data_IF_842421707719
#
_entry.id   IF_842421707719
#
_cell.length_a   1.000
_cell.length_b   1.000
_cell.length_c   1.000
_cell.angle_alpha   90.00
_cell.angle_beta   90.00
_cell.angle_gamma   90.00
#
_symmetry.space_group_name_H-M   'P 1'
#
loop_
_entity.id
_entity.type
_entity.pdbx_description
1 polymer ?
#
# COMPACT_ATOMS: atom_id res chain seq x y z
N UNK A 1 -26.54 -33.40 3.97
CA UNK A 1 -26.07 -32.38 3.08
C UNK A 1 -24.63 -33.05 2.19
N UNK A 2 -24.58 -33.10 0.77
CA UNK A 2 -23.70 -33.57 0.20
C UNK A 2 -22.70 -32.54 -0.09
N UNK A 3 -21.78 -33.03 -0.27
CA UNK A 3 -20.24 -32.20 -0.49
C UNK A 3 -20.68 -32.22 -2.26
N UNK A 4 -20.46 -31.34 -2.92
CA UNK A 4 -20.08 -31.19 -4.23
C UNK A 4 -18.21 -31.55 -4.02
N UNK A 5 -17.80 -31.95 -5.34
CA UNK A 5 -16.74 -32.43 -5.79
C UNK A 5 -15.77 -31.30 -6.18
N UNK A 6 -14.12 -31.33 -5.15
CA UNK A 6 -13.52 -30.33 -5.62
C UNK A 6 -12.92 -30.54 -7.00
N UNK A 7 -13.79 -29.25 -7.57
CA UNK A 7 -13.40 -28.34 -8.92
C UNK A 7 -12.38 -27.03 -8.44
N UNK A 8 -11.22 -27.33 -8.41
CA UNK A 8 -10.25 -26.21 -8.10
C UNK A 8 -10.55 -24.60 -8.33
N UNK A 9 -10.82 -24.02 -6.94
CA UNK A 9 -11.16 -22.83 -6.41
C UNK A 9 -9.93 -21.78 -7.65
N UNK A 10 -9.00 -22.51 -8.18
CA UNK A 10 -7.85 -21.53 -9.44
C UNK A 10 -8.16 -21.18 -10.76
N UNK A 11 -9.72 -22.33 -11.08
CA UNK A 11 -10.34 -21.53 -12.50
C UNK A 11 -11.26 -20.17 -12.35
N UNK A 12 -11.45 -19.98 -11.01
CA UNK A 12 -12.42 -18.65 -10.72
C UNK A 12 -11.72 -17.12 -11.18
N UNK A 13 -10.51 -17.17 -10.20
CA UNK A 13 -9.61 -15.79 -10.00
C UNK A 13 -8.65 -15.96 -11.67
N UNK A 14 -8.06 -17.32 -12.25
CA UNK A 14 -8.01 -16.96 -13.72
C UNK A 14 -9.09 -16.21 -14.11
N UNK A 15 -10.12 -16.67 -14.14
CA UNK A 15 -11.15 -16.24 -14.78
C UNK A 15 -11.79 -14.78 -15.02
N UNK A 16 -11.60 -14.10 -13.39
CA UNK A 16 -12.04 -13.04 -13.39
C UNK A 16 -10.55 -11.75 -14.01
N UNK A 17 -9.81 -12.21 -13.96
CA UNK A 17 -8.60 -11.65 -14.88
C UNK A 17 -8.62 -11.96 -16.28
N UNK A 18 -9.08 -13.14 -16.67
CA UNK A 18 -8.25 -13.06 -18.28
C UNK A 18 -9.33 -14.28 -18.88
N UNK A 19 -10.32 -14.34 -18.50
CA UNK A 19 -11.39 -14.79 -19.26
C UNK A 19 -12.77 -13.61 -19.96
N UNK A 20 -12.67 -12.62 -19.82
CA UNK A 20 -13.10 -11.64 -20.20
C UNK A 20 -12.30 -11.07 -20.79
N UNK A 21 -10.98 -11.11 -21.06
CA UNK A 21 -10.18 -10.37 -22.41
C UNK A 21 -10.48 -10.86 -24.06
N UNK A 22 -11.45 -11.76 -24.08
CA UNK A 22 -11.49 -12.02 -25.34
C UNK A 22 -12.43 -11.51 -26.50
N UNK A 23 -13.73 -10.71 -25.79
CA UNK A 23 -14.69 -10.40 -26.95
C UNK A 23 -14.51 -8.63 -26.73
N UNK A 24 -13.67 -7.50 -26.02
CA UNK A 24 -14.36 -6.30 -25.84
C UNK A 24 -12.87 -5.43 -25.78
N UNK A 25 -12.73 -4.38 -26.68
CA UNK A 25 -11.69 -3.33 -26.25
C UNK A 25 -10.70 -3.82 -25.23
N UNK A 26 -9.93 -3.45 -24.68
CA UNK A 26 -8.90 -3.12 -23.41
C UNK A 26 -9.41 -2.20 -22.62
N UNK A 27 -10.04 -1.37 -23.47
CA UNK A 27 -10.37 0.15 -22.44
C UNK A 27 -11.52 -0.11 -21.63
N UNK A 28 -12.42 -0.63 -22.12
CA UNK A 28 -13.65 -0.99 -21.85
C UNK A 28 -13.86 -1.80 -20.47
N UNK A 29 -12.76 -2.79 -20.81
CA UNK A 29 -13.02 -3.74 -19.97
C UNK A 29 -12.45 -3.51 -18.10
N UNK A 30 -10.72 -2.60 -18.79
CA UNK A 30 -10.39 -1.94 -17.78
C UNK A 30 -11.76 -1.00 -16.60
N UNK A 31 -12.23 -0.27 -17.56
CA UNK A 31 -13.26 0.55 -17.00
C UNK A 31 -14.38 -0.20 -16.29
N UNK A 32 -14.98 -1.23 -16.73
CA UNK A 32 -16.13 -2.41 -16.22
C UNK A 32 -15.28 -2.54 -14.74
N UNK A 33 -14.16 -3.11 -14.54
CA UNK A 33 -13.75 -3.80 -13.38
C UNK A 33 -13.22 -2.58 -12.49
N UNK A 34 -12.57 -1.58 -12.99
CA UNK A 34 -12.10 -0.29 -12.20
C UNK A 34 -13.34 0.52 -11.22
N UNK A 35 -14.70 0.73 -12.37
CA UNK A 35 -15.18 1.69 -12.29
C UNK A 35 -16.26 1.13 -10.41
N UNK A 36 -16.77 -0.24 -10.18
CA UNK A 36 -17.12 -1.07 -9.73
C UNK A 36 -16.13 -1.93 -8.64
N UNK A 37 -14.71 -1.86 -8.28
CA UNK A 37 -13.93 -2.56 -7.82
C UNK A 37 -14.47 -3.07 -6.33
N UNK A 38 -15.06 -1.76 -5.74
CA UNK A 38 -15.02 -1.72 -4.23
C UNK A 38 -16.20 -3.33 -4.50
N UNK A 39 -17.55 -2.97 -5.11
CA UNK A 39 -18.39 -4.08 -5.07
C UNK A 39 -18.01 -5.41 -5.55
N UNK A 40 -17.23 -5.79 -6.12
CA UNK A 40 -16.01 -6.78 -6.23
C UNK A 40 -15.72 -7.73 -5.45
N UNK A 41 -14.71 -6.23 -4.71
CA UNK A 41 -13.82 -7.08 -2.98
C UNK A 41 -14.70 -7.26 -2.33
N UNK A 42 -15.95 -6.55 -1.74
CA UNK A 42 -17.28 -6.79 -0.74
C UNK A 42 -17.74 -8.36 -1.16
N UNK A 43 -18.04 -8.37 -2.67
CA UNK A 43 -18.41 -10.02 -2.87
C UNK A 43 -17.36 -10.88 -2.84
N UNK A 44 -16.26 -10.67 -2.81
CA UNK A 44 -15.09 -12.02 -2.35
C UNK A 44 -14.88 -11.65 -1.21
N UNK A 45 -15.39 -10.49 -0.44
CA UNK A 45 -14.80 -11.21 1.23
C UNK A 45 -16.23 -12.10 1.28
N UNK A 46 -17.63 -11.53 1.25
CA UNK A 46 -18.73 -12.52 1.63
C UNK A 46 -18.41 -14.04 1.08
N UNK A 47 -18.30 -14.13 0.29
CA UNK A 47 -17.89 -15.41 -0.16
C UNK A 47 -16.35 -16.16 1.03
N UNK A 48 -16.01 -15.76 1.22
CA UNK A 48 -14.46 -15.41 2.17
C UNK A 48 -15.39 -15.93 3.48
N UNK A 49 -16.31 -15.38 4.05
CA UNK A 49 -17.12 -15.36 5.01
C UNK A 49 -18.01 -16.15 4.55
N UNK A 50 -18.44 -16.90 3.83
CA UNK A 50 -19.45 -17.62 3.86
C UNK A 50 -19.04 -19.50 3.41
N UNK A 51 -17.68 -19.60 3.43
CA UNK A 51 -16.49 -20.46 3.45
C UNK A 51 -16.07 -20.71 4.76
N UNK A 52 -16.57 -20.12 6.22
CA UNK A 52 -16.15 -20.01 7.57
C UNK A 52 -15.01 -19.19 7.85
N UNK A 53 -14.84 -17.75 6.90
CA UNK A 53 -14.27 -16.67 6.93
C UNK A 53 -12.57 -16.58 6.89
N UNK A 54 -12.00 -15.53 7.16
CA UNK A 54 -10.47 -15.91 6.63
C UNK A 54 -9.64 -16.60 7.42
N UNK A 55 -9.73 -16.30 9.18
CA UNK A 55 -9.14 -17.64 9.98
C UNK A 55 -8.72 -19.16 9.18
N UNK A 56 -10.33 -19.41 8.91
CA UNK A 56 -10.36 -20.68 8.76
C UNK A 56 -9.71 -21.18 7.61
N UNK A 57 -9.99 -20.55 6.64
CA UNK A 57 -9.41 -20.68 5.17
C UNK A 57 -7.35 -20.34 5.08
N UNK A 58 -7.02 -19.69 6.14
CA UNK A 58 -5.97 -19.57 5.92
C UNK A 58 -4.96 -20.79 6.77
N UNK A 59 -5.98 -21.75 7.64
CA UNK A 59 -5.01 -23.03 8.35
C UNK A 59 -5.59 -24.20 7.39
N UNK A 60 -6.44 -23.73 6.63
CA UNK A 60 -6.80 -25.35 5.64
C UNK A 60 -5.60 -25.40 4.64
N UNK A 61 -4.93 -24.98 3.54
CA UNK A 61 -3.56 -25.29 3.24
C UNK A 61 -3.17 -23.92 2.23
N UNK A 62 -1.88 -24.07 1.74
CA UNK A 62 -1.52 -22.87 1.22
C UNK A 62 -1.37 -22.11 0.50
N UNK A 63 -2.91 -23.13 -0.90
CA UNK A 63 -3.14 -21.99 -1.89
C UNK A 63 -4.30 -21.42 -1.43
N UNK A 64 -5.47 -21.73 -0.38
CA UNK A 64 -6.49 -20.74 0.24
C UNK A 64 -5.56 -19.80 1.14
N UNK A 65 -4.32 -20.09 1.76
CA UNK A 65 -3.56 -18.80 2.68
C UNK A 65 -3.01 -18.24 1.68
N UNK A 66 -2.76 -18.08 0.72
CA UNK A 66 -2.27 -17.19 -0.15
C UNK A 66 -3.36 -15.98 -1.22
N UNK A 67 -4.67 -16.89 -1.05
CA UNK A 67 -5.88 -16.14 -2.07
C UNK A 67 -6.02 -15.31 -0.78
N UNK A 68 -6.69 -16.29 0.71
CA UNK A 68 -6.85 -15.34 1.28
C UNK A 68 -5.80 -14.46 1.84
N UNK A 69 -4.46 -14.02 1.63
CA UNK A 69 -3.72 -13.30 1.78
C UNK A 69 -3.80 -11.92 1.05
N UNK A 70 -3.99 -12.57 -0.35
CA UNK A 70 -3.81 -11.39 -1.64
C UNK A 70 -5.01 -10.51 -1.70
N UNK A 71 -6.33 -11.07 -0.96
CA UNK A 71 -7.62 -10.14 -0.97
C UNK A 71 -7.49 -9.11 0.41
N UNK A 72 -6.84 -9.68 1.33
CA UNK A 72 -6.49 -8.87 2.44
C UNK A 72 -5.85 -8.10 2.17
N UNK A 73 -4.64 -7.87 1.46
CA UNK A 73 -3.64 -7.44 1.16
C UNK A 73 -4.17 -5.91 0.18
N UNK A 74 -5.03 -6.42 -0.62
CA UNK A 74 -6.52 -5.83 -1.72
C UNK A 74 -7.00 -4.47 -0.74
N UNK A 75 -7.46 -5.34 0.23
CA UNK A 75 -7.89 -4.28 1.27
C UNK A 75 -7.33 -3.36 2.31
N UNK A 76 -6.60 -3.55 2.33
CA UNK A 76 -5.45 -3.20 2.86
C UNK A 76 -5.32 -1.79 2.52
N UNK A 77 -4.73 -2.12 0.94
CA UNK A 77 -4.31 -1.04 0.23
C UNK A 77 -5.67 0.18 -0.05
N UNK A 78 -6.78 -0.72 -0.53
CA UNK A 78 -7.59 0.01 -0.58
C UNK A 78 -8.23 0.92 0.56
N UNK A 79 -8.41 0.94 1.78
CA UNK A 79 -8.70 1.57 3.02
C UNK A 79 -7.90 2.60 3.14
N UNK A 80 -6.68 2.68 2.71
CA UNK A 80 -5.50 3.69 2.83
C UNK A 80 -5.74 4.88 1.99
N UNK A 81 -7.23 4.96 1.01
CA UNK A 81 -7.41 5.60 0.11
C UNK A 81 -8.86 6.10 0.38
N UNK A 82 -9.33 4.74 1.18
CA UNK A 82 -11.29 5.41 1.65
C UNK A 82 -11.22 6.31 2.21
N UNK A 83 -11.91 7.40 1.78
CA UNK A 83 -12.84 8.34 3.39
C UNK A 83 -13.20 7.87 4.24
N UNK A 84 -12.50 8.13 5.56
CA UNK A 84 -13.24 7.92 6.98
C UNK A 84 -14.83 7.58 6.89
N UNK A 85 -15.37 8.97 6.34
CA UNK A 85 -16.75 8.85 6.09
C UNK A 85 -17.46 7.53 5.26
N UNK A 86 -16.52 7.45 4.47
CA UNK A 86 -17.01 5.55 3.69
C UNK A 86 -16.57 4.44 4.00
N UNK A 87 -16.03 4.38 4.93
CA UNK A 87 -15.65 3.36 5.42
C UNK A 87 -16.66 2.25 5.77
N UNK A 88 -16.85 0.99 5.56
CA UNK A 88 -17.55 0.10 6.20
C UNK A 88 -17.72 -0.11 7.66
N UNK A 89 -18.24 -0.28 8.47
CA UNK A 89 -18.63 0.04 9.79
C UNK A 89 -18.08 -1.60 10.41
N UNK A 90 -17.68 -2.17 9.44
CA UNK A 90 -17.20 -3.44 10.36
C UNK A 90 -15.56 -3.63 9.68
N UNK A 91 -15.07 -2.25 9.29
CA UNK A 91 -13.45 -2.02 8.77
C UNK A 91 -12.90 -2.58 10.22
N UNK A 92 -12.79 -2.18 10.96
CA UNK A 92 -11.97 -2.01 13.02
C UNK A 92 -12.09 -3.35 12.72
N UNK A 93 -13.09 -4.00 12.58
CA UNK A 93 -12.98 -5.57 13.51
C UNK A 93 -12.28 -6.22 12.25
N UNK A 94 -12.47 -6.16 10.81
CA UNK A 94 -11.75 -6.71 9.83
C UNK A 94 -10.02 -6.65 10.22
N UNK A 95 -9.67 -5.23 9.87
CA UNK A 95 -8.20 -4.91 10.04
C UNK A 95 -7.49 -5.87 11.18
N UNK A 96 -8.21 -5.64 12.58
CA UNK A 96 -7.93 -6.21 14.13
C UNK A 96 -8.12 -7.73 13.32
N UNK A 97 -8.48 -8.22 12.19
CA UNK A 97 -7.96 -9.71 12.25
C UNK A 97 -7.06 -9.82 10.75
N UNK A 98 -6.99 -9.35 10.27
CA UNK A 98 -5.80 -9.13 9.22
C UNK A 98 -4.33 -8.68 10.10
N UNK A 99 -4.54 -8.45 11.14
CA UNK A 99 -3.39 -8.17 11.79
C UNK A 99 -2.54 -9.35 12.59
N UNK A 100 -4.04 -10.64 12.96
CA UNK A 100 -3.91 -11.54 13.58
C UNK A 100 -3.04 -12.43 12.40
N UNK A 101 -4.17 -12.34 11.13
CA UNK A 101 -3.54 -13.36 10.06
C UNK A 101 -2.31 -13.21 9.49
N UNK A 102 -1.62 -11.84 9.22
CA UNK A 102 -0.26 -11.10 8.89
C UNK A 102 0.79 -11.87 9.83
N UNK A 103 0.25 -11.61 11.23
CA UNK A 103 1.30 -12.39 12.68
C UNK A 103 1.58 -13.98 11.94
N UNK A 104 0.37 -14.98 11.50
CA UNK A 104 0.31 -16.49 11.09
C UNK A 104 1.69 -16.80 9.53
N UNK A 105 0.68 -15.80 9.47
CA UNK A 105 1.85 -15.61 7.39
C UNK A 105 3.00 -15.55 7.82
N UNK A 106 3.83 -14.73 8.62
CA UNK A 106 5.18 -14.65 8.99
C UNK A 106 5.65 -15.80 9.94
N UNK A 107 4.81 -16.49 10.54
CA UNK A 107 5.44 -17.56 11.58
C UNK A 107 4.65 -18.41 10.67
N UNK A 108 4.44 -18.65 9.40
CA UNK A 108 4.57 -19.86 8.32
C UNK A 108 5.73 -19.41 7.14
N UNK A 109 6.19 -18.59 7.47
CA UNK A 109 7.63 -18.13 6.66
C UNK A 109 7.24 -18.37 5.28
N UNK A 110 5.85 -18.07 4.62
CA UNK A 110 5.00 -17.88 3.15
C UNK A 110 5.94 -16.64 3.07
N UNK A 111 6.31 -16.54 1.83
CA UNK A 111 6.28 -15.18 0.96
C UNK A 111 5.23 -14.50 0.47
N UNK A 112 5.24 -13.14 0.38
CA UNK A 112 4.22 -12.60 -0.12
C UNK A 112 4.81 -12.02 -1.32
N UNK A 113 4.07 -12.08 -2.42
CA UNK A 113 3.95 -11.76 -4.01
C UNK A 113 4.49 -10.42 -4.17
N UNK A 114 3.61 -9.48 -3.25
CA UNK A 114 4.43 -8.01 -2.98
C UNK A 114 5.44 -8.19 -2.01
N UNK A 115 6.51 -7.47 -3.00
CA UNK A 115 7.92 -7.32 -2.56
C UNK A 115 7.81 -6.24 -1.63
N UNK A 116 6.78 -5.92 -0.83
CA UNK A 116 6.00 -5.00 0.38
C UNK A 116 6.92 -5.97 1.85
N UNK A 117 7.96 -5.53 2.45
CA UNK A 117 7.97 -6.29 3.88
C UNK A 117 7.03 -6.48 4.59
N UNK A 118 6.79 -7.70 5.05
CA UNK A 118 5.22 -7.67 6.17
C UNK A 118 4.72 -7.29 7.26
N UNK A 119 6.14 -6.49 7.62
CA UNK A 119 6.24 -5.78 9.02
C UNK A 119 5.54 -4.38 8.56
N UNK A 120 5.85 -3.56 7.18
CA UNK A 120 5.20 -2.37 6.64
C UNK A 120 3.70 -2.36 6.44
N UNK A 121 3.13 -3.75 6.02
CA UNK A 121 1.84 -3.98 5.71
C UNK A 121 1.44 -3.76 6.88
N UNK A 122 1.81 -4.85 7.95
CA UNK A 122 1.15 -4.81 9.59
C UNK A 122 0.95 -3.06 9.88
N UNK A 123 2.00 -2.23 9.62
CA UNK A 123 1.73 -0.87 10.22
C UNK A 123 0.46 -0.16 9.31
N UNK A 124 0.56 -0.48 7.92
CA UNK A 124 -0.34 0.15 7.47
C UNK A 124 -2.22 -0.23 7.91
N UNK A 125 -2.11 -1.84 8.25
CA UNK A 125 -3.18 -2.42 8.89
C UNK A 125 -3.25 -1.64 9.98
N UNK A 126 -2.28 -1.53 10.97
CA UNK A 126 -2.65 -0.86 12.37
C UNK A 126 -2.88 1.16 11.62
N UNK A 127 -2.41 1.42 11.19
CA UNK A 127 -2.96 3.18 11.05
C UNK A 127 -4.57 2.82 10.44
N UNK A 128 -4.72 1.88 9.22
CA UNK A 128 -6.38 1.78 8.61
C UNK A 128 -7.41 1.77 10.04
N UNK A 129 -6.52 0.65 11.00
CA UNK A 129 -7.51 -0.15 12.27
C UNK A 129 -7.54 1.38 12.88
N UNK A 130 -6.56 2.72 13.36
CA UNK A 130 -6.73 3.61 14.02
C UNK A 130 -7.40 4.67 13.30
N UNK A 131 -7.35 4.24 11.90
CA UNK A 131 -8.87 5.42 11.30
C UNK A 131 -10.05 4.96 11.09
N UNK A 132 -10.44 3.60 11.24
CA UNK A 132 -11.38 3.01 11.55
C UNK A 132 -12.32 3.49 12.76
N UNK A 133 -11.76 3.30 13.79
CA UNK A 133 -11.71 3.19 15.51
C UNK A 133 -12.36 4.76 15.73
N UNK A 134 -11.61 5.78 14.71
CA UNK A 134 -12.36 7.27 15.19
C UNK A 134 -13.46 7.62 14.47
N UNK A 135 -14.28 6.60 14.03
CA UNK A 135 -15.28 6.86 13.45
C UNK A 135 -16.09 6.36 15.03
N UNK A 136 -15.73 5.19 15.68
CA UNK A 136 -17.02 4.50 16.58
C UNK A 136 -16.59 5.21 17.52
N UNK A 137 -15.34 5.71 17.84
CA UNK A 137 -15.49 7.19 18.97
C UNK A 137 -16.60 8.38 19.53
N UNK A 138 -16.72 8.26 17.58
CA UNK A 138 -17.54 9.73 17.78
C UNK A 138 -18.88 9.32 18.12
N UNK A 139 -19.59 7.93 18.17
CA UNK A 139 -20.84 7.76 18.00
C UNK A 139 -21.10 7.12 19.25
N UNK A 140 -20.15 6.77 20.22
CA UNK A 140 -20.62 5.54 21.22
C UNK A 140 -20.25 6.36 22.83
N UNK A 141 -19.66 7.02 22.61
CA UNK A 141 -19.16 8.18 23.97
C UNK A 141 -18.66 7.10 24.93
N UNK A 142 -18.19 6.33 25.03
CA UNK A 142 -17.77 5.44 26.00
C UNK A 142 -16.40 4.51 25.90
N UNK A 143 -15.24 5.04 25.79
CA UNK A 143 -14.21 4.43 26.78
C UNK A 143 -13.07 5.35 26.50
N UNK A 144 -12.26 5.27 27.59
CA UNK A 144 -10.80 6.15 27.71
C UNK A 144 -9.52 5.24 26.58
N UNK A 145 -9.97 5.08 25.40
CA UNK A 145 -9.07 4.63 24.58
C UNK A 145 -8.04 5.45 24.49
N UNK A 146 -6.80 5.02 24.06
CA UNK A 146 -5.37 5.44 23.78
C UNK A 146 -5.14 6.66 22.81
N UNK A 147 -5.28 7.66 23.48
CA UNK A 147 -5.03 9.36 22.56
C UNK A 147 -4.32 8.73 21.24
N UNK A 148 -4.97 9.51 19.88
CA UNK A 148 -4.88 9.27 18.32
C UNK A 148 -3.05 10.08 17.87
N UNK A 149 -2.71 10.75 19.06
CA UNK A 149 -1.05 11.03 18.86
C UNK A 149 0.04 9.77 19.75
N UNK A 150 -0.64 9.71 20.65
CA UNK A 150 0.26 8.48 21.22
C UNK A 150 0.26 6.98 19.95
N UNK A 151 -0.52 6.64 19.67
CA UNK A 151 -0.72 5.63 18.81
C UNK A 151 0.65 5.72 17.43
N UNK A 152 -0.18 6.88 16.95
CA UNK A 152 0.40 7.65 15.81
C UNK A 152 2.04 7.90 16.28
N UNK A 153 2.49 8.37 17.10
CA UNK A 153 3.75 8.39 17.47
C UNK A 153 4.69 6.78 18.05
N UNK A 154 4.21 6.11 18.25
CA UNK A 154 4.63 4.66 18.34
C UNK A 154 4.42 4.09 17.10
N UNK A 155 4.13 4.28 15.85
CA UNK A 155 3.69 3.51 14.69
C UNK A 155 5.14 4.55 14.13
N UNK A 156 5.43 5.61 14.10
CA UNK A 156 6.26 6.28 13.55
C UNK A 156 8.06 6.40 14.37
N UNK A 157 7.97 5.58 15.41
CA UNK A 157 8.49 4.75 15.97
C UNK A 157 9.35 3.71 15.80
N UNK A 158 8.41 3.09 15.63
CA UNK A 158 8.26 1.47 14.38
C UNK A 158 8.73 1.75 13.53
N UNK A 159 8.31 2.80 12.64
CA UNK A 159 8.79 3.23 11.12
C UNK A 159 10.43 3.82 11.39
N UNK A 160 10.94 4.42 12.53
CA UNK A 160 12.15 4.84 12.36
C UNK A 160 12.94 3.67 12.83
N UNK A 161 12.93 2.69 13.50
CA UNK A 161 13.72 1.92 13.87
C UNK A 161 13.81 0.59 12.91
N UNK A 162 12.97 0.83 11.37
CA UNK A 162 12.76 -0.60 10.64
C UNK A 162 14.70 -0.28 9.37
N UNK A 163 14.53 -1.98 9.64
CA UNK A 163 15.93 -1.90 8.88
C UNK A 163 15.60 -2.89 7.54
N UNK A 164 15.89 -2.13 6.27
CA UNK A 164 15.27 -3.01 4.99
C UNK A 164 16.46 -4.46 4.73
N UNK A 165 17.27 -4.67 5.46
CA UNK A 165 18.42 -5.86 5.65
C UNK A 165 18.22 -6.58 6.90
N UNK A 166 17.25 -6.59 7.33
CA UNK A 166 16.78 -7.83 8.52
C UNK A 166 16.66 -9.01 7.94
N UNK A 167 17.66 -10.13 7.49
CA UNK A 167 18.04 -11.10 6.92
C UNK A 167 16.93 -12.14 7.55
N UNK A 168 16.15 -11.83 8.75
CA UNK A 168 14.97 -13.01 8.88
C UNK A 168 13.90 -12.83 8.38
N UNK A 169 13.96 -11.84 7.41
CA UNK A 169 12.16 -12.20 6.42
C UNK A 169 12.64 -12.76 5.26
N UNK A 170 13.11 -13.87 5.08
CA UNK A 170 13.07 -14.61 4.10
C UNK A 170 13.13 -14.89 2.53
N UNK A 171 13.83 -13.20 2.12
CA UNK A 171 14.14 -12.83 0.94
C UNK A 171 15.04 -14.17 0.39
N UNK A 172 15.80 -14.73 0.46
CA UNK A 172 16.41 -15.53 -0.31
C UNK A 172 15.81 -15.19 -1.89
N UNK A 173 16.00 -14.32 -2.04
CA UNK A 173 16.18 -14.30 -3.84
C UNK A 173 15.31 -15.29 -4.40
N UNK A 174 14.58 -14.87 -4.44
CA UNK A 174 13.15 -15.92 -5.18
C UNK A 174 13.67 -15.49 -7.15
N UNK A 175 14.44 -17.42 -7.78
CA UNK A 175 14.41 -16.73 -8.63
C UNK A 175 13.77 -16.83 -9.48
N UNK A 176 12.33 -17.06 -9.59
CA UNK A 176 11.49 -17.64 -10.55
C UNK A 176 10.74 -16.15 -11.26
N UNK A 177 11.26 -15.06 -11.22
CA UNK A 177 11.20 -14.18 -12.75
C UNK A 177 11.99 -14.70 -13.42
N UNK A 178 11.85 -16.49 -13.86
CA UNK A 178 12.13 -16.97 -14.84
C UNK A 178 12.19 -15.83 -16.29
N UNK A 179 12.71 -15.03 -16.64
CA UNK A 179 12.52 -14.22 -18.22
C UNK A 179 12.30 -16.06 -18.89
N UNK A 180 11.39 -15.76 -19.70
CA UNK A 180 10.82 -16.68 -20.34
C UNK A 180 11.60 -16.97 -21.75
N UNK A 181 12.46 -16.80 -21.69
CA UNK A 181 14.05 -16.75 -22.73
C UNK A 181 15.01 -17.67 -21.83
N UNK A 182 15.38 -17.59 -21.11
CA UNK A 182 15.85 -18.70 -20.22
C UNK A 182 15.94 -19.97 -19.41
N UNK A 183 14.87 -20.77 -20.00
CA UNK A 183 14.86 -22.03 -19.89
C UNK A 183 16.44 -22.69 -19.85
N UNK A 184 16.34 -22.97 -18.14
CA UNK A 184 16.84 -24.23 -18.07
C UNK A 184 17.75 -24.78 -17.98
N UNK A 185 18.84 -24.76 -17.02
CA UNK A 185 20.15 -25.82 -17.45
C UNK A 185 20.18 -26.27 -15.54
N UNK A 186 19.51 -27.35 -15.43
CA UNK A 186 19.25 -27.90 -14.29
C UNK A 186 21.00 -28.59 -13.58
N UNK A 187 21.98 -28.00 -13.94
CA UNK A 187 22.94 -28.94 -13.61
C UNK A 187 24.30 -27.87 -12.44
N UNK A 188 23.85 -26.59 -12.00
CA UNK A 188 24.70 -26.34 -11.26
C UNK A 188 24.36 -26.31 -9.46
N UNK A 189 24.46 -27.39 -9.44
CA UNK A 189 24.89 -26.94 -7.54
C UNK A 189 26.33 -26.55 -7.02
N UNK A 190 26.26 -25.10 -7.16
CA UNK A 190 27.77 -24.65 -6.98
C UNK A 190 28.18 -24.79 -5.64
N UNK A 191 29.29 -25.37 -5.38
CA UNK A 191 30.09 -25.64 -4.49
C UNK A 191 30.07 -24.46 -3.44
N UNK A 192 29.55 -24.54 -1.93
CA UNK A 192 29.87 -23.35 -0.90
C UNK A 192 31.69 -22.89 -1.12
N UNK A 193 31.30 -21.88 -1.69
CA UNK A 193 32.87 -20.76 -1.57
C UNK A 193 33.34 -20.03 -2.60
N UNK A 194 32.97 -20.19 -4.02
CA UNK A 194 33.25 -19.53 -4.87
C UNK A 194 32.06 -17.82 -5.68
N UNK A 195 31.65 -17.15 -5.07
CA UNK A 195 30.87 -16.49 -5.58
C UNK A 195 31.55 -15.53 -6.48
N UNK A 196 31.64 -15.48 -7.88
CA UNK A 196 32.09 -14.71 -9.22
C UNK A 196 32.13 -12.93 -8.37
N UNK A 197 32.96 -12.01 -8.46
CA UNK A 197 32.90 -10.83 -8.53
C UNK A 197 31.98 -9.79 -8.85
N UNK A 198 31.35 -10.85 -10.47
CA UNK A 198 30.53 -9.79 -10.75
C UNK A 198 29.17 -10.33 -10.08
N UNK A 199 28.89 -11.51 -9.44
CA UNK A 199 27.62 -12.09 -9.11
C UNK A 199 27.21 -11.51 -7.95
N UNK A 200 28.79 -10.61 -6.90
CA UNK A 200 28.80 -10.15 -5.84
C UNK A 200 27.98 -8.61 -5.98
N UNK A 201 28.60 -8.04 -7.23
CA UNK A 201 27.87 -6.31 -7.32
C UNK A 201 27.03 -6.53 -7.89
N UNK A 202 26.52 -7.60 -8.70
CA UNK A 202 24.69 -7.62 -8.83
C UNK A 202 23.69 -8.09 -7.90
N UNK A 203 24.20 -8.71 -6.76
CA UNK A 203 23.58 -9.05 -5.75
C UNK A 203 23.61 -8.03 -4.62
N UNK A 204 24.44 -7.46 -4.71
CA UNK A 204 24.75 -6.11 -4.14
C UNK A 204 23.80 -5.08 -4.10
N UNK A 205 23.30 -4.58 -5.98
CA UNK A 205 23.08 -3.95 -6.83
C UNK A 205 21.22 -3.91 -6.51
N UNK A 206 21.16 -5.32 -6.53
CA UNK A 206 19.67 -5.79 -6.33
C UNK A 206 18.67 -5.43 -4.87
N UNK A 207 20.01 -5.89 -3.95
CA UNK A 207 19.78 -5.63 -2.29
C UNK A 207 19.87 -4.14 -2.28
N UNK A 208 20.23 -3.02 -2.84
CA UNK A 208 20.38 -1.79 -2.90
C UNK A 208 18.92 -1.07 -3.38
N UNK A 209 18.52 -1.87 -4.37
CA UNK A 209 17.08 -1.39 -5.06
C UNK A 209 15.77 -2.17 -4.16
N UNK A 210 15.89 -2.87 -3.48
CA UNK A 210 15.24 -4.01 -2.72
C UNK A 210 15.02 -2.73 -1.72
N UNK A 211 15.78 -2.34 -1.02
CA UNK A 211 16.81 -1.41 0.06
C UNK A 211 15.50 -0.31 -0.21
N UNK A 212 15.94 0.62 -1.26
CA UNK A 212 15.48 1.97 -1.83
C UNK A 212 13.67 1.40 -1.70
N UNK A 213 13.19 0.32 -2.83
CA UNK A 213 11.75 -0.30 -2.87
C UNK A 213 10.95 -0.17 -1.48
N UNK A 214 11.75 -0.79 -0.08
CA UNK A 214 11.08 -0.78 1.39
C UNK A 214 11.43 0.49 1.51
N UNK A 215 12.37 1.38 1.63
CA UNK A 215 12.90 2.74 2.24
C UNK A 215 11.32 4.01 1.12
N UNK A 216 10.89 3.33 0.20
CA UNK A 216 9.68 4.04 -0.32
C UNK A 216 8.50 4.37 0.23
N UNK A 217 7.98 2.47 0.42
CA UNK A 217 6.86 2.38 1.30
C UNK A 217 7.22 2.72 2.81
N UNK A 218 8.07 2.76 3.76
CA UNK A 218 8.36 3.25 4.85
C UNK A 218 8.13 4.60 5.11
N UNK A 219 8.53 5.36 4.22
CA UNK A 219 8.11 6.86 3.81
C UNK A 219 7.28 7.62 3.67
N UNK A 220 6.21 6.24 2.95
CA UNK A 220 5.23 6.41 2.45
C UNK A 220 4.06 6.49 3.84
N UNK A 221 4.13 5.36 4.07
CA UNK A 221 3.69 5.00 5.69
C UNK A 221 3.57 5.98 6.35
N UNK A 222 4.70 6.54 7.02
CA UNK A 222 4.91 7.91 7.71
C UNK A 222 4.34 9.09 7.40
N UNK A 223 3.95 9.57 6.09
CA UNK A 223 3.36 10.31 5.53
C UNK A 223 1.91 10.36 5.98
N UNK A 224 1.13 8.81 5.28
CA UNK A 224 0.07 8.22 5.59
C UNK A 224 -0.26 8.41 7.63
N UNK A 225 0.52 7.98 8.07
CA UNK A 225 -0.12 7.69 9.46
C UNK A 225 0.21 9.21 10.05
N UNK A 226 1.02 10.38 9.34
CA UNK A 226 1.15 11.87 10.00
C UNK A 226 -0.14 12.50 9.56
N UNK A 227 -1.00 12.24 7.77
CA UNK A 227 -2.02 12.85 7.03
C UNK A 227 -3.35 12.21 8.38
N UNK A 228 -3.33 11.01 8.58
CA UNK A 228 -4.34 10.13 9.44
C UNK A 228 -4.51 11.19 10.42
N UNK A 229 -3.45 11.77 11.48
CA UNK A 229 -3.34 12.51 12.36
C UNK A 229 -4.22 13.67 12.30
N UNK A 230 -3.07 14.61 11.35
CA UNK A 230 -3.90 15.72 11.02
C UNK A 230 -5.12 16.13 10.67
N UNK A 231 -5.89 15.00 9.59
CA UNK A 231 -7.27 14.58 9.74
C UNK A 231 -7.85 14.89 10.47
N UNK A 232 -7.63 14.23 11.88
CA UNK A 232 -8.55 14.07 13.33
C UNK A 232 -8.15 15.14 13.90
N UNK A 233 -7.11 15.94 14.03
CA UNK A 233 -6.98 16.94 14.80
C UNK A 233 -8.05 18.21 13.65
N UNK A 234 -7.85 18.25 12.55
CA UNK A 234 -8.88 19.54 11.76
C UNK A 234 -10.19 19.11 12.37
N UNK A 235 -10.60 17.99 12.19
CA UNK A 235 -12.24 17.44 12.50
C UNK A 235 -12.33 17.92 13.82
N UNK A 236 -11.70 17.54 14.95
CA UNK A 236 -11.74 18.07 16.28
C UNK A 236 -11.83 19.71 16.87
N UNK A 237 -10.61 19.86 15.76
CA UNK A 237 -10.97 22.00 15.73
C UNK A 237 -12.08 22.58 15.30
N UNK A 238 -12.83 21.78 14.06
CA UNK A 238 -13.84 22.32 13.66
C UNK A 238 -15.19 21.98 14.21
N UNK A 239 -15.52 20.95 15.45
CA UNK A 239 -16.25 20.67 16.49
C UNK A 239 -16.24 21.47 17.83
N UNK A 240 -14.77 22.29 18.36
CA UNK A 240 -14.92 23.10 19.18
C UNK A 240 -14.90 24.99 18.69
N UNK A 241 -14.81 25.10 17.79
CA UNK A 241 -15.32 26.07 17.01
C UNK A 241 -16.87 26.49 17.78
N UNK A 242 -17.73 25.45 17.55
CA UNK A 242 -19.18 25.68 18.03
C UNK A 242 -19.55 26.14 19.27
N UNK A 243 -19.00 26.06 20.52
CA UNK A 243 -19.36 26.18 21.85
C UNK A 243 -18.04 26.91 22.64
N UNK A 244 -16.94 26.66 22.63
CA UNK A 244 -16.05 27.29 23.43
C UNK A 244 -14.60 27.84 22.96
N UNK A 245 -13.99 28.80 22.89
CA UNK A 245 -13.08 29.44 21.70
C UNK A 245 -11.81 28.45 21.85
N UNK A 246 -11.23 28.68 20.82
CA UNK A 246 -9.48 27.43 20.29
C UNK A 246 -9.32 27.18 21.36
N UNK A 247 -9.51 26.24 22.25
CA UNK A 247 -7.69 25.40 23.00
C UNK A 247 -7.17 24.46 22.06
N UNK A 248 -6.23 25.62 21.25
CA UNK A 248 -5.62 24.62 20.53
C UNK A 248 -4.85 23.35 21.50
N UNK A 249 -5.02 22.63 21.69
CA UNK A 249 -3.77 21.60 22.61
C UNK A 249 -2.07 21.47 21.71
N UNK A 250 -1.17 21.93 22.34
CA UNK A 250 -0.36 22.37 22.61
C UNK A 250 0.58 21.95 20.58
N UNK A 251 0.76 23.26 20.32
CA UNK A 251 1.55 23.66 18.99
C UNK A 251 2.92 22.50 18.70
N UNK A 252 3.52 22.53 20.08
CA UNK A 252 4.42 21.24 19.68
C UNK A 252 4.62 20.03 19.25
N UNK A 253 3.19 19.30 19.36
CA UNK A 253 2.98 18.38 18.94
C UNK A 253 3.02 18.33 16.81
N UNK A 254 1.52 19.27 16.64
CA UNK A 254 1.52 19.35 15.78
C UNK A 254 2.63 19.85 14.43
N UNK A 255 3.83 20.87 15.43
CA UNK A 255 4.93 21.14 14.95
C UNK A 255 5.89 19.88 14.47
N UNK A 256 6.00 18.84 15.49
CA UNK A 256 6.64 17.63 15.27
C UNK A 256 6.25 17.06 14.14
N UNK A 257 4.73 16.58 14.32
CA UNK A 257 4.38 16.16 13.17
C UNK A 257 4.24 16.48 11.23
N UNK A 258 4.06 17.82 11.75
CA UNK A 258 4.50 18.18 10.25
C UNK A 258 6.10 18.20 9.91
N UNK A 259 6.95 18.23 10.92
CA UNK A 259 8.41 18.02 10.77
C UNK A 259 8.22 16.60 10.15
N UNK A 260 8.16 15.75 10.57
CA UNK A 260 8.10 14.31 10.42
C UNK A 260 7.28 14.04 9.29
N UNK A 261 6.21 14.88 8.35
CA UNK A 261 5.69 14.58 7.16
C UNK A 261 6.96 15.15 6.23
N UNK A 262 7.35 16.48 6.65
CA UNK A 262 8.70 16.69 5.71
C UNK A 262 9.95 16.05 5.20
N UNK A 263 10.39 15.35 6.40
CA UNK A 263 11.29 14.41 6.25
C UNK A 263 11.13 12.86 5.79
N UNK A 264 9.69 12.59 5.66
CA UNK A 264 9.28 11.33 5.37
C UNK A 264 9.24 11.54 3.51
N UNK A 265 8.71 12.95 3.35
CA UNK A 265 8.06 13.34 1.78
C UNK A 265 9.70 13.37 1.35
N UNK A 266 10.86 14.07 1.51
CA UNK A 266 12.30 13.94 1.17
C UNK A 266 12.93 12.50 1.11
N UNK A 267 12.66 11.95 2.01
CA UNK A 267 13.30 10.42 2.13
C UNK A 267 12.42 9.59 1.28
N UNK A 268 11.05 9.44 1.05
CA UNK A 268 10.29 9.15 0.09
C UNK A 268 11.21 9.92 -1.99
N UNK A 269 11.20 10.86 -1.89
CA UNK A 269 11.54 11.49 -3.33
C UNK A 269 12.50 10.83 -3.41
N UNK A 270 13.83 11.10 -2.67
CA UNK A 270 15.20 10.71 -2.90
C UNK A 270 15.49 9.18 -3.50
N UNK A 271 14.40 8.28 -2.54
CA UNK A 271 14.25 6.78 -2.92
C UNK A 271 13.35 6.32 -4.69
N UNK A 272 12.34 6.99 -4.48
CA UNK A 272 11.92 7.01 -5.79
C UNK A 272 12.51 7.95 -6.84
N UNK A 273 13.46 8.84 -6.84
CA UNK A 273 14.29 9.27 -8.14
C UNK A 273 15.35 7.96 -8.01
N UNK A 274 16.17 8.00 -6.85
CA UNK A 274 17.17 6.37 -7.01
C UNK A 274 16.10 5.27 -8.03
N UNK A 275 15.48 4.66 -7.40
CA UNK A 275 14.42 3.61 -8.31
C UNK A 275 14.32 3.94 -9.92
N UNK A 276 13.50 5.01 -9.99
CA UNK A 276 13.12 5.38 -11.07
C UNK A 276 14.58 5.48 -12.20
N UNK A 277 15.51 5.90 -11.57
CA UNK A 277 16.69 6.26 -12.04
C UNK A 277 17.64 5.11 -12.88
N UNK A 278 17.71 4.05 -11.60
CA UNK A 278 17.77 3.06 -11.71
C UNK A 278 17.43 2.13 -12.88
N UNK A 279 15.68 2.09 -13.30
CA UNK A 279 14.81 1.70 -14.43
C UNK A 279 15.56 2.16 -15.73
N UNK A 280 15.91 3.79 -15.74
CA UNK A 280 16.58 4.06 -17.04
C UNK A 280 17.62 4.10 -17.94
N UNK A 281 18.71 3.53 -16.58
CA UNK A 281 19.91 2.96 -16.60
C UNK A 281 19.64 1.69 -17.20
N UNK A 282 18.84 0.77 -16.82
CA UNK A 282 18.82 -0.76 -16.83
C UNK A 282 19.35 -1.16 -15.88
N UNK A 283 19.75 -1.14 -14.49
CA UNK A 283 20.44 -1.48 -13.22
C UNK A 283 19.78 -2.80 -13.29
N UNK A 284 20.89 -4.00 -12.84
CA UNK A 284 20.38 -4.85 -11.81
C UNK A 284 19.22 -4.58 -10.78
N UNK A 285 18.56 -5.27 -10.38
CA UNK A 285 17.48 -4.56 -9.50
C UNK A 285 16.45 -3.41 -9.84
N UNK A 286 16.44 -3.26 -11.07
CA UNK A 286 15.81 -2.02 -11.66
C UNK A 286 14.67 -2.63 -11.78
N UNK A 287 14.00 -3.95 -11.78
CA UNK A 287 12.93 -4.13 -11.60
C UNK A 287 11.58 -3.59 -10.54
N UNK A 288 12.52 -3.01 -9.00
CA UNK A 288 11.64 -2.65 -8.22
C UNK A 288 11.06 -1.74 -8.33
N UNK A 289 10.72 -1.01 -9.16
CA UNK A 289 10.26 0.28 -9.68
C UNK A 289 8.80 0.18 -9.85
N UNK A 290 8.96 -1.29 -10.44
CA UNK A 290 7.15 -1.80 -10.72
C UNK A 290 6.22 -1.59 -9.55
N UNK A 291 6.91 -1.78 -8.14
CA UNK A 291 6.19 -2.08 -7.18
C UNK A 291 5.72 -0.78 -6.38
N UNK A 292 6.49 0.26 -6.66
CA UNK A 292 6.56 1.86 -5.73
C UNK A 292 5.29 2.81 -6.17
N UNK A 293 4.47 1.78 -6.68
CA UNK A 293 3.49 2.41 -7.04
C UNK A 293 2.19 3.56 -5.97
N UNK A 294 2.03 3.08 -4.95
CA UNK A 294 1.22 3.55 -3.84
C UNK A 294 2.16 4.23 -3.44
N UNK A 295 3.53 4.33 -3.14
CA UNK A 295 4.39 5.67 -2.45
C UNK A 295 4.37 6.41 -3.69
N UNK A 296 4.87 6.03 -4.86
CA UNK A 296 4.66 7.08 -6.01
C UNK A 296 3.48 8.25 -6.04
N UNK A 297 2.38 7.63 -6.09
CA UNK A 297 0.73 8.23 -5.69
C UNK A 297 0.64 9.31 -4.00
N UNK A 298 0.97 8.40 -3.19
CA UNK A 298 1.09 9.12 -2.19
C UNK A 298 2.15 10.30 -2.50
N UNK A 299 3.62 10.24 -3.15
CA UNK A 299 4.64 11.45 -3.28
C UNK A 299 3.66 12.48 -3.98
N UNK A 300 3.07 11.73 -4.67
CA UNK A 300 2.59 13.02 -6.12
C UNK A 300 0.77 13.97 -5.02
N UNK A 301 0.63 13.35 -4.62
CA UNK A 301 -0.02 14.07 -3.50
C UNK A 301 0.15 15.40 -2.69
N UNK A 302 0.91 14.51 -1.85
CA UNK A 302 1.88 15.52 -0.96
C UNK A 302 2.66 16.67 -1.92
N UNK A 303 3.29 16.46 -3.15
CA UNK A 303 3.90 17.39 -4.23
C UNK A 303 3.10 18.69 -4.78
N UNK A 304 1.56 18.13 -4.84
CA UNK A 304 0.46 19.05 -4.97
C UNK A 304 0.11 19.98 -4.20
N UNK A 305 -0.62 19.34 -2.86
CA UNK A 305 -1.43 19.75 -2.06
C UNK A 305 -0.59 20.06 -0.54
N UNK A 306 0.70 19.86 -0.43
CA UNK A 306 1.20 20.44 0.88
C UNK A 306 2.25 20.94 0.04
N UNK A 307 3.21 20.49 -1.17
CA UNK A 307 4.62 21.36 -1.16
C UNK A 307 4.47 22.19 -1.80
N UNK A 308 3.38 22.27 -3.49
CA UNK A 308 3.09 22.55 -4.41
C UNK A 308 4.27 23.15 -5.28
N UNK A 309 5.49 21.82 -4.79
CA UNK A 309 6.12 21.63 -6.15
C UNK A 309 6.42 21.02 -7.43
N UNK A 310 6.52 21.79 -8.04
CA UNK A 310 6.44 21.65 -9.49
C UNK A 310 6.80 21.32 -10.20
N UNK A 311 8.20 21.24 -9.87
CA UNK A 311 9.30 20.14 -10.73
C UNK A 311 9.24 18.48 -10.22
N UNK A 312 8.75 18.20 -8.68
CA UNK A 312 8.47 17.20 -7.88
C UNK A 312 7.10 16.72 -8.83
N UNK A 313 5.72 17.26 -8.89
CA UNK A 313 4.93 17.18 -9.48
C UNK A 313 4.88 17.05 -11.25
N UNK A 314 5.34 17.54 -11.80
CA UNK A 314 6.08 17.10 -13.30
C UNK A 314 6.80 15.22 -13.33
N UNK A 315 8.07 15.53 -12.46
CA UNK A 315 8.51 14.24 -12.40
C UNK A 315 7.52 13.31 -12.14
N UNK A 316 6.96 13.18 -10.95
CA UNK A 316 5.94 11.85 -10.52
C UNK A 316 4.85 11.38 -11.60
N UNK A 317 4.69 12.85 -12.52
CA UNK A 317 3.26 12.53 -13.34
C UNK A 317 3.48 11.73 -14.55
N UNK A 318 4.97 12.17 -14.98
CA UNK A 318 5.99 11.60 -15.93
C UNK A 318 5.96 10.41 -15.96
N UNK A 319 6.12 9.90 -14.87
CA UNK A 319 6.23 8.34 -14.21
C UNK A 319 5.17 7.36 -14.71
N UNK A 320 3.89 8.63 -13.77
CA UNK A 320 2.82 7.63 -13.43
C UNK A 320 2.18 7.40 -15.06
N UNK A 321 2.65 7.99 -16.14
CA UNK A 321 2.09 7.64 -17.36
C UNK A 321 3.29 6.76 -18.26
N UNK A 322 4.74 6.73 -17.63
CA UNK A 322 5.73 5.82 -18.32
C UNK A 322 5.11 4.54 -17.74
N UNK A 323 4.74 4.60 -16.32
CA UNK A 323 4.45 3.31 -15.39
C UNK A 323 3.34 2.24 -16.44
N UNK A 324 1.95 3.68 -16.94
CA UNK A 324 0.68 2.97 -17.57
C UNK A 324 1.36 2.36 -18.64
N UNK A 325 1.95 2.68 -19.44
CA UNK A 325 2.41 2.52 -20.93
C UNK A 325 3.43 0.67 -20.61
N UNK A 326 4.57 1.33 -19.77
CA UNK A 326 5.24 0.03 -19.30
C UNK A 326 4.43 -1.22 -18.69
N UNK A 327 3.79 -1.18 -17.67
CA UNK A 327 2.90 -2.44 -16.80
C UNK A 327 1.54 -2.37 -17.50
N UNK A 328 1.04 -1.96 -18.29
CA UNK A 328 -0.46 -2.27 -19.51
C UNK A 328 -1.47 -2.19 -18.60
N UNK A 329 -1.29 -0.82 -16.88
CA UNK A 329 -2.77 -1.10 -16.20
C UNK A 329 -2.92 0.69 -15.92
N UNK A 330 -3.97 0.92 -16.02
CA UNK A 330 -4.39 2.13 -16.21
C UNK A 330 -4.41 2.60 -14.46
N UNK A 331 -4.51 1.90 -13.75
CA UNK A 331 -4.51 2.46 -12.50
C UNK A 331 -3.51 3.73 -12.03
N UNK A 332 -2.30 3.59 -12.66
CA UNK A 332 -1.51 4.53 -12.86
C UNK A 332 -1.86 5.61 -13.53
N UNK A 333 -2.76 5.69 -14.56
CA UNK A 333 -3.21 7.07 -15.20
C UNK A 333 -4.17 7.24 -14.72
N UNK A 334 -4.91 6.73 -13.86
CA UNK A 334 -5.79 7.50 -13.00
C UNK A 334 -5.38 8.50 -11.91
N UNK A 335 -4.21 7.72 -11.29
CA UNK A 335 -3.09 8.41 -10.46
C UNK A 335 -3.07 9.32 -10.84
N UNK A 336 -1.90 9.28 -12.47
CA UNK A 336 -1.82 10.61 -12.92
C UNK A 336 -3.14 11.96 -12.81
N UNK A 337 -3.91 11.36 -13.84
CA UNK A 337 -5.07 12.43 -13.63
C UNK A 337 -5.85 12.90 -12.66
N UNK A 338 -5.97 12.11 -11.38
CA UNK A 338 -6.07 12.53 -10.19
C UNK A 338 -5.19 13.45 -9.65
N UNK A 339 -3.80 13.36 -10.09
CA UNK A 339 -3.04 14.72 -9.54
C UNK A 339 -2.97 15.59 -10.26
N UNK A 340 -3.26 15.41 -11.72
CA UNK A 340 -3.48 17.13 -12.43
C UNK A 340 -4.76 17.87 -11.88
N UNK A 341 -5.91 17.16 -11.51
CA UNK A 341 -6.84 17.53 -10.88
C UNK A 341 -6.70 18.16 -9.86
N UNK A 342 -6.10 17.36 -9.19
CA UNK A 342 -5.51 18.65 -7.76
C UNK A 342 -4.68 19.29 -8.13
N UNK A 343 -3.54 19.85 -9.06
CA UNK A 343 -2.92 20.59 -9.49
C UNK A 343 -3.65 21.60 -9.98
N UNK A 344 -4.80 21.72 -10.99
CA UNK A 344 -5.50 22.50 -11.14
C UNK A 344 -6.58 23.07 -10.67
N UNK A 345 -6.81 22.46 -9.17
CA UNK A 345 -7.86 23.19 -8.72
C UNK A 345 -7.39 24.05 -7.38
N UNK A 346 -6.01 23.40 -7.13
CA UNK A 346 -5.52 23.60 -5.95
C UNK A 346 -5.05 25.01 -5.91
N UNK A 347 -5.65 26.30 -5.41
CA UNK A 347 -5.41 27.21 -4.61
C UNK A 347 -4.46 27.83 -3.84
N UNK A 348 -3.96 28.63 -3.31
CA UNK A 348 -3.04 28.82 -2.50
C UNK A 348 -3.94 28.85 -0.98
N UNK A 349 -4.53 29.41 -0.99
CA UNK A 349 -5.43 29.51 0.27
C UNK A 349 -5.96 27.44 0.64
N UNK A 350 -6.61 26.91 -0.13
CA UNK A 350 -7.46 25.87 0.14
C UNK A 350 -6.07 24.78 0.59
N UNK A 351 -6.67 24.21 1.93
CA UNK A 351 -6.02 22.89 2.51
C UNK A 351 -6.65 21.73 2.26
N UNK A 352 -6.45 21.02 1.47
CA UNK A 352 -7.23 20.10 0.93
C UNK A 352 -6.82 18.55 2.10
N UNK A 353 -7.72 18.34 2.92
CA UNK A 353 -7.78 16.71 3.60
C UNK A 353 -7.44 15.73 2.84
N UNK A 354 -6.59 14.14 3.61
CA UNK A 354 -6.81 13.03 2.79
C UNK A 354 -7.90 12.62 2.71
N UNK A 355 -8.88 12.88 3.10
CA UNK A 355 -10.48 12.11 2.71
C UNK A 355 -11.00 13.17 1.83
N UNK A 356 -10.80 14.67 1.52
CA UNK A 356 -11.05 15.08 0.35
C UNK A 356 -10.16 14.73 -0.87
N UNK A 357 -8.75 14.54 -0.53
CA UNK A 357 -8.72 14.12 -1.80
C UNK A 357 -8.79 12.74 -2.54
N UNK A 358 -8.99 11.94 -1.75
CA UNK A 358 -9.12 10.68 -1.90
C UNK A 358 -11.11 10.53 -2.13
N UNK A 359 -12.25 11.68 -1.66
CA UNK A 359 -13.51 11.71 -1.71
C UNK A 359 -14.47 10.17 -2.93
N UNK A 360 -13.27 10.24 -3.97
CA UNK A 360 -13.78 9.28 -4.63
C UNK A 360 -13.16 7.34 -4.52
N UNK A 361 -12.29 7.77 -3.52
CA UNK A 361 -11.72 6.91 -2.79
C UNK A 361 -11.10 5.82 -3.97
N UNK A 362 -10.11 6.02 -4.92
CA UNK A 362 -9.60 5.52 -6.19
C UNK A 362 -8.28 4.48 -5.60
N UNK A 363 -8.36 3.01 -5.97
CA UNK A 363 -7.39 2.18 -5.59
C UNK A 363 -6.22 2.35 -6.28
N UNK A 364 -5.05 1.92 -5.87
CA UNK A 364 -3.98 2.32 -5.96
C UNK A 364 -3.13 0.92 -5.77
N UNK A 365 -3.37 0.09 -6.52
CA UNK A 365 -2.84 -1.51 -6.44
C UNK A 365 -2.39 -1.65 -8.20
N UNK A 366 -1.31 -2.82 -7.63
CA UNK A 366 -0.82 -3.87 -8.88
C UNK A 366 -1.41 -4.96 -9.18
#
# INVERSE_FOLDING_TARGET
>A
MRLLPSASFIGLFSVVGISVALSYGPDRLQQGAYGQWRTHLEGVKALIDSFGGPRILVLKDDEECMLVFNILLVDIMATTTCPVASMPPDTAERHQSYLRILYLLNRKGLQSPFCIPANLIRIIAEVNLIRAKSISTKVFGDAVECPMDYKISELLSKLNHYTPLDGSTGHRSNPTYIDPRTEINPALSYPEGQVCPENRDRLLLEARSYAHCAQCFRAAIKIYAVETYLAAELAAGCEKVCDAGPILKSSSTLDKMIGARQIAYDELMASLKFLLGAKRRREHGGHYWKFVFWPLAIAGVQSVVVHRNGPDFEFIHGHLLEMTVDLGTMCMRDAALLLEKLWTTSTADTTMTWDEVFKNAPLFLL
#
